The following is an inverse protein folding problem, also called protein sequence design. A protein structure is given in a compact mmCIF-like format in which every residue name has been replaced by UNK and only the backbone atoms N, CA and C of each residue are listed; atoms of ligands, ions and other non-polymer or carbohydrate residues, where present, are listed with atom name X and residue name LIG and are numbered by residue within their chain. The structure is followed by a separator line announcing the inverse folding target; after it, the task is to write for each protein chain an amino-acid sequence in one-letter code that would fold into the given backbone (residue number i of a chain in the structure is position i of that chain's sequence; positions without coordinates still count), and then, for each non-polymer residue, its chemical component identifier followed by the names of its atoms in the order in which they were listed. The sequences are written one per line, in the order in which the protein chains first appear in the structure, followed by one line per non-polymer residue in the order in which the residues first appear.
data_IF_208049768782
#
_entry.id   IF_208049768782
#
_cell.length_a   1.000
_cell.length_b   1.000
_cell.length_c   1.000
_cell.angle_alpha   90.00
_cell.angle_beta   90.00
_cell.angle_gamma   90.00
#
_symmetry.space_group_name_H-M   'P 1'
#
loop_
_entity.id
_entity.type
_entity.pdbx_description
1 polymer ?
#
# COMPACT_ATOMS: atom_id res chain seq x y z
N UNK A 1 -12.79 -2.58 -11.23
CA UNK A 1 -14.16 -1.72 -11.49
C UNK A 1 -13.71 -0.86 -10.61
N UNK A 2 -13.14 -1.47 -8.99
CA UNK A 2 -12.57 -0.36 -8.14
C UNK A 2 -12.27 0.90 -8.06
N UNK A 3 -11.27 1.38 -8.99
CA UNK A 3 -10.40 2.74 -9.39
C UNK A 3 -10.98 3.45 -10.30
N UNK A 4 -12.06 2.53 -11.02
CA UNK A 4 -12.47 4.06 -12.59
C UNK A 4 -13.64 4.89 -12.05
N UNK A 5 -12.78 6.44 -12.78
CA UNK A 5 -13.51 7.99 -11.95
C UNK A 5 -13.53 7.35 -10.95
N UNK A 6 -12.22 7.39 -10.29
CA UNK A 6 -11.80 7.44 -8.73
C UNK A 6 -10.44 8.21 -8.61
N UNK A 7 -10.91 9.31 -7.71
CA UNK A 7 -9.66 9.97 -6.75
C UNK A 7 -8.88 8.63 -5.64
N UNK A 8 -7.44 8.46 -6.64
CA UNK A 8 -6.87 7.64 -6.12
C UNK A 8 -5.29 8.12 -5.07
N UNK A 9 -5.09 7.65 -3.75
CA UNK A 9 -3.66 7.88 -3.13
C UNK A 9 -2.99 6.46 -3.10
N UNK A 10 -1.99 6.40 -4.22
CA UNK A 10 -0.71 5.31 -3.99
C UNK A 10 0.29 5.13 -3.41
N UNK A 11 0.48 4.44 -2.20
CA UNK A 11 1.09 4.29 -1.17
C UNK A 11 2.21 3.62 -1.31
N UNK A 12 3.50 4.14 -1.36
CA UNK A 12 4.58 3.38 -1.72
C UNK A 12 4.89 2.99 -3.39
N UNK A 13 4.53 4.15 -4.01
CA UNK A 13 4.33 3.84 -5.79
C UNK A 13 5.46 3.49 -5.95
N UNK A 14 6.83 3.71 -5.69
CA UNK A 14 7.93 3.81 -6.04
C UNK A 14 8.07 4.26 -7.50
N UNK A 15 8.21 3.85 -8.74
CA UNK A 15 8.49 4.72 -9.98
C UNK A 15 7.25 4.16 -10.65
N UNK A 16 6.60 3.73 -9.71
CA UNK A 16 5.08 3.94 -10.72
C UNK A 16 4.33 2.45 -11.64
N UNK A 17 5.39 1.52 -11.09
CA UNK A 17 4.79 0.06 -12.23
C UNK A 17 3.53 -0.21 -12.27
N UNK A 18 2.89 -0.19 -11.03
CA UNK A 18 1.68 -0.46 -10.83
C UNK A 18 0.47 0.78 -11.33
N UNK A 19 0.60 2.00 -11.65
CA UNK A 19 -0.01 2.70 -12.08
C UNK A 19 -0.22 2.55 -13.66
N UNK A 20 0.92 1.86 -14.15
CA UNK A 20 0.71 1.73 -15.74
C UNK A 20 -0.95 0.79 -15.95
N UNK A 21 -1.08 -0.18 -15.13
CA UNK A 21 -2.27 -0.95 -14.82
C UNK A 21 -3.64 -0.36 -15.16
N UNK A 22 -3.54 0.83 -14.08
CA UNK A 22 -4.99 1.67 -14.05
C UNK A 22 -5.30 3.39 -14.67
N UNK A 23 -3.92 3.79 -14.55
CA UNK A 23 -3.49 5.27 -14.87
C UNK A 23 -4.84 5.92 -15.59
N UNK A 24 -5.27 5.31 -16.38
CA UNK A 24 -6.66 5.27 -17.48
C UNK A 24 -8.19 5.21 -17.10
N UNK A 25 -7.90 4.15 -15.82
CA UNK A 25 -9.26 4.21 -15.69
C UNK A 25 -10.00 4.91 -14.31
N UNK A 26 -8.54 5.94 -13.68
CA UNK A 26 -8.96 6.36 -12.76
C UNK A 26 -8.93 7.85 -13.39
N UNK A 27 -9.70 8.76 -12.02
CA UNK A 27 -9.90 9.84 -12.75
C UNK A 27 -8.64 10.69 -12.08
N UNK A 28 -8.13 10.74 -11.11
CA UNK A 28 -6.79 11.35 -10.43
C UNK A 28 -6.08 10.30 -9.65
N UNK A 29 -4.60 10.06 -9.85
CA UNK A 29 -3.70 9.17 -9.06
C UNK A 29 -2.73 10.59 -8.40
N UNK A 30 -2.59 9.98 -7.35
CA UNK A 30 -1.98 11.10 -6.37
C UNK A 30 -0.59 9.68 -5.88
N UNK A 31 1.06 9.68 -6.49
CA UNK A 31 1.73 8.40 -5.85
C UNK A 31 2.36 9.30 -4.84
N UNK A 32 2.57 8.61 -3.45
CA UNK A 32 3.41 8.93 -2.59
C UNK A 32 4.67 7.70 -2.28
N UNK A 33 5.61 8.36 -2.05
CA UNK A 33 6.81 7.56 -1.45
C UNK A 33 7.86 8.10 -0.64
N UNK A 34 8.47 7.64 0.46
CA UNK A 34 9.97 8.06 0.67
C UNK A 34 10.78 8.58 0.07
N UNK A 35 11.30 7.35 -1.08
CA UNK A 35 11.93 7.93 -1.70
C UNK A 35 12.17 8.93 -3.11
N UNK A 36 12.95 10.22 -2.64
CA UNK A 36 12.97 11.07 -3.07
C UNK A 36 13.35 10.68 -4.98
N UNK A 37 14.20 9.75 -5.35
CA UNK A 37 14.73 8.86 -6.27
C UNK A 37 13.28 8.25 -7.43
N UNK A 38 12.82 7.90 -6.63
CA UNK A 38 11.60 6.67 -7.22
C UNK A 38 10.33 8.15 -7.68
N UNK A 39 10.13 8.74 -6.56
CA UNK A 39 8.85 9.98 -7.21
C UNK A 39 9.23 10.66 -8.45
N UNK A 40 11.33 11.16 -8.33
CA UNK A 40 11.45 11.57 -9.95
C UNK A 40 11.22 10.99 -10.81
N UNK A 41 11.31 9.84 -10.87
CA UNK A 41 11.19 8.56 -11.36
C UNK A 41 9.95 8.44 -12.22
N UNK A 42 8.48 8.27 -10.93
CA UNK A 42 7.27 8.46 -11.54
C UNK A 42 6.59 9.70 -11.85
N UNK A 43 7.13 11.08 -11.77
CA UNK A 43 7.22 12.09 -12.12
C UNK A 43 7.18 12.31 -13.38
N UNK A 44 8.76 11.68 -14.14
CA UNK A 44 9.11 12.14 -15.65
C UNK A 44 8.16 11.05 -16.38
N UNK A 45 7.65 10.10 -15.68
CA UNK A 45 6.82 8.65 -16.78
C UNK A 45 5.35 9.27 -16.53
N UNK A 46 4.72 9.41 -15.71
CA UNK A 46 3.38 9.76 -15.97
C UNK A 46 2.78 11.49 -15.76
N UNK A 47 2.89 12.07 -16.67
CA UNK A 47 2.40 13.32 -16.54
C UNK A 47 1.27 13.92 -16.49
N UNK A 48 0.16 12.92 -16.29
CA UNK A 48 -1.31 13.28 -15.91
C UNK A 48 -1.58 12.97 -14.11
N UNK A 49 -0.46 12.94 -13.71
CA UNK A 49 -0.85 12.56 -12.51
C UNK A 49 0.62 13.41 -11.20
N UNK A 50 0.31 13.25 -10.01
CA UNK A 50 0.82 14.28 -9.36
C UNK A 50 1.68 12.71 -8.26
N UNK A 51 3.12 13.28 -8.12
CA UNK A 51 3.70 12.52 -7.36
C UNK A 51 4.83 13.40 -6.11
N UNK A 52 4.39 12.78 -4.85
CA UNK A 52 4.99 13.67 -4.08
C UNK A 52 5.55 12.45 -2.55
N UNK A 53 7.24 13.11 -2.24
CA UNK A 53 7.88 12.70 -1.04
C UNK A 53 7.17 12.86 0.06
N UNK A 54 6.45 11.42 0.53
CA UNK A 54 6.23 11.46 1.65
C UNK A 54 6.20 10.03 2.57
N UNK A 55 6.06 10.25 3.77
CA UNK A 55 6.10 9.50 4.56
C UNK A 55 4.66 8.93 4.73
N UNK A 56 4.50 7.43 4.88
CA UNK A 56 2.68 6.92 4.90
C UNK A 56 2.56 7.02 6.48
N UNK A 57 3.30 7.47 7.23
CA UNK A 57 3.05 7.56 8.52
C UNK A 57 2.68 9.02 8.81
N UNK A 58 2.66 9.75 7.89
CA UNK A 58 2.34 11.03 7.87
C UNK A 58 2.26 11.62 6.71
N UNK A 59 0.79 11.30 6.72
CA UNK A 59 -0.08 11.55 5.03
C UNK A 59 -0.61 13.22 5.03
N UNK A 60 0.04 14.13 4.26
CA UNK A 60 -0.07 15.62 4.42
C UNK A 60 -1.38 16.15 3.46
N UNK A 61 -1.75 15.18 3.70
CA UNK A 61 -3.59 15.52 2.42
C UNK A 61 -4.71 15.57 3.40
N UNK A 62 -5.89 16.27 3.83
CA UNK A 62 -6.81 16.64 4.58
C UNK A 62 -7.74 15.16 4.24
N UNK A 63 -8.20 15.22 4.94
CA UNK A 63 -9.38 14.27 5.26
C UNK A 63 -10.19 13.98 4.49
N UNK A 64 -10.73 13.04 4.24
CA UNK A 64 -11.88 12.55 3.12
C UNK A 64 -10.97 13.31 1.77
N UNK A 65 -9.95 12.99 1.44
CA UNK A 65 -9.56 13.49 0.08
C UNK A 65 -9.52 12.80 -0.55
N UNK A 66 -9.66 11.17 -0.66
CA UNK A 66 -9.62 10.75 -1.58
C UNK A 66 -10.64 9.04 -1.78
N UNK A 67 -10.89 8.77 -2.69
CA UNK A 67 -11.88 7.27 -2.80
C UNK A 67 -11.38 6.10 -2.60
N UNK A 68 -9.82 6.25 -3.02
CA UNK A 68 -9.47 4.80 -2.79
C UNK A 68 -7.82 5.28 -2.42
N UNK A 69 -7.54 4.45 -1.65
CA UNK A 69 -6.18 3.92 -1.04
C UNK A 69 -5.41 3.07 -1.50
N UNK A 70 -4.56 2.93 -2.12
CA UNK A 70 -4.14 1.16 -2.90
C UNK A 70 -2.88 1.71 -2.21
N UNK A 71 -3.03 0.30 -1.77
CA UNK A 71 -1.19 -0.32 -0.98
C UNK A 71 -0.76 -1.66 -1.93
N UNK A 72 0.59 -1.83 -1.95
CA UNK A 72 1.21 -3.00 -2.70
C UNK A 72 2.44 -3.11 -1.66
N UNK A 73 2.91 -4.18 -1.24
CA UNK A 73 3.53 -4.28 -0.67
C UNK A 73 4.77 -3.28 0.46
N UNK A 74 3.85 -2.61 0.88
CA UNK A 74 4.59 -1.15 1.62
C UNK A 74 4.12 -1.08 3.29
N UNK A 75 3.37 -1.98 3.45
CA UNK A 75 2.33 -2.06 4.83
C UNK A 75 3.74 -2.91 6.16
N UNK A 76 4.55 -3.64 5.09
CA UNK A 76 5.35 -4.26 5.84
C UNK A 76 6.35 -3.63 6.25
N UNK A 77 6.97 -2.51 5.68
CA UNK A 77 7.95 -1.77 5.68
C UNK A 77 7.87 -0.79 6.79
N UNK A 78 6.69 -0.73 7.17
CA UNK A 78 6.30 0.69 8.06
C UNK A 78 6.73 0.53 9.14
N UNK A 79 6.91 1.40 10.02
CA UNK A 79 7.64 0.95 11.70
C UNK A 79 6.22 1.08 12.62
N UNK A 80 5.21 1.78 12.85
CA UNK A 80 4.02 1.94 13.06
C UNK A 80 3.29 1.97 12.03
N UNK A 81 2.92 0.69 11.48
CA UNK A 81 1.35 0.73 10.54
C UNK A 81 0.12 1.01 11.69
N UNK A 82 0.07 0.91 12.72
CA UNK A 82 -1.07 1.27 13.60
C UNK A 82 -1.20 2.57 12.96
N UNK A 83 -0.31 3.68 12.88
CA UNK A 83 -0.37 5.03 12.69
C UNK A 83 -0.65 5.96 11.44
N UNK A 84 0.13 4.33 10.41
CA UNK A 84 -0.40 4.36 8.89
C UNK A 84 -2.10 3.93 8.38
N UNK A 85 -2.38 2.81 9.00
CA UNK A 85 -3.66 3.12 9.22
C UNK A 85 -4.55 3.64 9.26
N UNK A 86 -4.36 4.46 10.78
CA UNK A 86 -5.36 5.69 10.95
C UNK A 86 -5.23 6.93 9.87
N UNK A 87 -3.64 6.95 9.17
CA UNK A 87 -4.04 8.10 8.76
C UNK A 87 -4.74 7.90 7.00
N UNK A 88 -4.73 6.33 6.96
CA UNK A 88 -5.29 5.86 5.63
C UNK A 88 -6.75 5.96 6.16
N UNK A 89 -7.70 5.67 7.16
CA UNK A 89 -8.85 5.95 7.28
C UNK A 89 -9.07 7.24 7.35
N UNK A 90 -8.26 8.22 7.67
CA UNK A 90 -8.40 9.50 7.37
C UNK A 90 -8.39 10.35 6.42
N UNK A 91 -7.90 9.68 5.38
CA UNK A 91 -7.79 10.69 4.39
C UNK A 91 -8.82 10.06 3.14
N UNK A 92 -9.41 9.26 3.96
CA UNK A 92 -10.14 8.21 3.14
C UNK A 92 -11.44 9.06 2.95
N UNK A 93 -12.32 8.68 2.09
CA UNK A 93 -13.77 9.38 2.39
C UNK A 93 -14.55 8.40 2.83
N UNK A 94 -15.83 9.29 3.08
CA UNK A 94 -16.95 8.22 3.66
C UNK A 94 -17.10 7.15 2.97
N UNK A 95 -17.05 5.67 3.42
CA UNK A 95 -17.75 4.71 2.29
C UNK A 95 -16.42 4.27 1.19
N UNK A 96 -15.33 4.62 1.26
CA UNK A 96 -14.54 4.27 0.37
C UNK A 96 -13.42 3.32 0.48
N UNK A 97 -12.48 3.25 -0.28
CA UNK A 97 -11.89 1.41 -0.31
C UNK A 97 -10.34 1.78 0.12
N UNK A 98 -9.67 0.45 1.08
CA UNK A 98 -8.80 0.72 1.42
C UNK A 98 -8.67 -0.77 0.04
N UNK A 99 -7.51 -0.50 -0.58
CA UNK A 99 -7.11 -1.76 -1.60
C UNK A 99 -5.61 -2.11 -1.28
N UNK A 100 -5.49 -3.46 -0.64
CA UNK A 100 -4.28 -3.90 -0.37
C UNK A 100 -3.99 -5.36 -1.65
N UNK A 101 -3.25 -5.13 -2.65
CA UNK A 101 -2.80 -5.90 -3.81
C UNK A 101 -1.87 -6.81 -2.73
N UNK A 102 -1.27 -6.96 -2.30
CA UNK A 102 -0.01 -8.01 -2.05
C UNK A 102 0.88 -7.33 -0.73
N UNK A 103 0.63 -8.38 0.16
CA UNK A 103 1.50 -8.33 1.44
C UNK A 103 1.93 -9.52 1.66
N UNK A 104 3.39 -9.46 2.44
CA UNK A 104 4.19 -11.30 2.63
C UNK A 104 3.16 -11.44 3.94
N UNK A 105 2.74 -12.41 3.59
CA UNK A 105 2.19 -13.98 4.89
C UNK A 105 3.43 -14.39 5.57
N UNK A 106 3.08 -14.16 6.74
CA UNK A 106 3.97 -15.41 7.87
C UNK A 106 4.06 -16.52 7.94
N UNK A 107 2.48 -16.69 7.54
CA UNK A 107 2.16 -18.15 7.41
C UNK A 107 2.60 -19.35 6.62
N UNK A 108 3.21 -18.67 5.31
CA UNK A 108 3.03 -19.41 4.20
C UNK A 108 4.74 -19.68 4.78
N UNK A 109 4.76 -21.80 4.71
CA UNK A 109 5.59 -22.30 5.41
C UNK A 109 7.02 -22.60 4.15
N UNK A 110 6.48 -22.70 2.94
CA UNK A 110 7.19 -22.79 1.87
C UNK A 110 8.33 -21.09 2.18
N UNK A 111 8.00 -20.54 1.98
CA UNK A 111 8.62 -19.22 2.49
C UNK A 111 9.53 -19.33 3.45
N UNK A 112 8.77 -19.28 4.66
CA UNK A 112 9.63 -19.84 5.79
C UNK A 112 10.59 -20.77 6.03
N UNK A 113 10.38 -21.88 5.26
CA UNK A 113 11.39 -23.01 4.68
C UNK A 113 12.50 -22.44 3.92
N UNK A 114 12.13 -21.60 2.88
CA UNK A 114 12.77 -21.49 2.24
C UNK A 114 13.92 -20.07 2.56
N UNK A 115 13.62 -18.95 3.65
CA UNK A 115 14.27 -17.97 3.83
C UNK A 115 15.35 -18.91 4.92
N UNK A 116 14.70 -19.62 5.41
CA UNK A 116 15.97 -20.58 6.61
C UNK A 116 17.03 -21.14 5.46
N UNK A 117 16.18 -21.76 4.43
CA UNK A 117 17.66 -22.62 3.45
C UNK A 117 18.61 -21.54 2.85
N UNK A 118 17.65 -21.04 1.99
CA UNK A 118 18.09 -19.39 1.31
C UNK A 118 18.52 -17.81 1.98
N UNK A 119 19.03 -17.61 2.72
CA UNK A 119 18.85 -16.58 2.94
C UNK A 119 19.46 -15.09 2.31
N UNK A 120 18.66 -14.08 2.31
CA UNK A 120 18.99 -13.00 1.30
C UNK A 120 19.45 -11.91 1.90
N UNK A 121 19.72 -11.03 0.63
CA UNK A 121 20.02 -9.69 1.65
C UNK A 121 19.31 -8.27 1.19
N UNK A 122 18.35 -8.71 0.53
CA UNK A 122 17.68 -7.84 -0.22
C UNK A 122 16.25 -7.79 1.43
N UNK A 123 16.71 -8.23 2.10
CA UNK A 123 15.06 -7.92 2.91
C UNK A 123 15.99 -6.76 4.06
N UNK A 124 15.09 -5.67 4.61
CA UNK A 124 15.79 -4.94 5.88
C UNK A 124 15.62 -5.57 7.07
N UNK A 125 16.49 -6.10 7.98
CA UNK A 125 16.11 -6.30 9.32
C UNK A 125 14.83 -6.00 10.34
N UNK A 126 14.24 -5.27 10.06
CA UNK A 126 13.37 -4.53 10.38
C UNK A 126 11.94 -4.62 9.94
N UNK A 127 11.83 -5.73 8.86
CA UNK A 127 10.54 -6.22 7.94
C UNK A 127 10.32 -7.42 8.64
N UNK A 128 9.12 -7.44 8.58
CA UNK A 128 8.30 -8.76 8.93
C UNK A 128 7.09 -9.08 8.42
N UNK A 129 7.24 -10.43 8.15
CA UNK A 129 5.68 -10.34 7.14
C UNK A 129 4.49 -10.18 7.83
N UNK A 130 3.55 -10.05 7.62
CA UNK A 130 2.18 -10.25 7.97
C UNK A 130 2.02 -11.70 9.10
N UNK A 131 1.10 -11.53 9.86
CA UNK A 131 0.17 -12.56 10.23
C UNK A 131 -0.80 -12.17 10.38
N UNK A 132 -1.64 -13.00 9.05
CA UNK A 132 -2.92 -12.39 8.42
C UNK A 132 -3.86 -11.70 9.36
N UNK A 133 -4.27 -12.59 10.55
CA UNK A 133 -5.03 -12.43 11.44
C UNK A 133 -4.74 -10.93 11.98
N UNK A 134 -3.40 -10.43 12.45
CA UNK A 134 -3.22 -9.03 13.28
C UNK A 134 -3.56 -8.18 12.24
N UNK A 135 -2.84 -8.24 11.18
CA UNK A 135 -3.28 -7.17 10.58
C UNK A 135 -5.14 -7.46 10.00
N UNK A 136 -5.96 -8.04 9.86
CA UNK A 136 -7.04 -7.87 9.86
C UNK A 136 -8.15 -7.31 11.26
N UNK A 137 -7.36 -8.01 12.52
CA UNK A 137 -7.85 -7.31 13.08
C UNK A 137 -7.42 -5.70 13.76
N UNK A 138 -6.24 -5.30 13.00
CA UNK A 138 -5.52 -4.17 13.12
C UNK A 138 -6.67 -2.94 12.65
N UNK A 139 -6.54 -3.31 10.94
CA UNK A 139 -7.85 -2.58 10.06
C UNK A 139 -9.26 -2.86 10.90
N UNK A 140 -9.74 -3.60 11.85
CA UNK A 140 -11.24 -3.91 11.92
C UNK A 140 -11.13 -2.84 13.20
N UNK A 141 -10.17 -3.06 14.41
CA UNK A 141 -10.02 -2.01 15.21
C UNK A 141 -9.99 -0.47 15.20
N UNK A 142 -9.32 -0.10 13.71
CA UNK A 142 -9.59 1.40 12.97
C UNK A 142 -10.22 1.63 11.83
N UNK A 143 -11.84 0.68 11.81
CA UNK A 143 -12.88 1.58 11.21
C UNK A 143 -13.10 0.82 10.03
N UNK A 144 -12.39 -0.15 9.41
CA UNK A 144 -12.43 -1.04 8.23
C UNK A 144 -13.36 -2.27 8.50
N UNK A 145 -14.04 -2.15 7.54
CA UNK A 145 -14.56 -3.55 7.15
C UNK A 145 -13.96 -4.20 6.23
N UNK A 146 -13.70 -5.53 6.29
CA UNK A 146 -13.67 -6.42 5.37
C UNK A 146 -14.42 -6.68 4.17
N UNK A 147 -14.18 -6.43 2.65
CA UNK A 147 -15.12 -6.73 2.15
C UNK A 147 -14.48 -8.05 1.06
N UNK A 148 -13.23 -8.22 0.99
CA UNK A 148 -12.76 -9.16 0.36
C UNK A 148 -11.62 -9.30 1.02
N UNK A 149 -10.59 -10.89 0.76
CA UNK A 149 -9.35 -11.77 1.22
C UNK A 149 -9.43 -12.62 0.90
N UNK A 150 -8.08 -12.67 0.43
CA UNK A 150 -7.49 -13.76 -0.78
C UNK A 150 -6.22 -14.39 0.07
N UNK A 151 -6.10 -15.40 0.24
CA UNK A 151 -4.71 -16.15 1.34
C UNK A 151 -4.11 -16.83 -0.04
N UNK A 152 -2.62 -16.03 -0.66
CA UNK A 152 -2.12 -17.11 -1.55
C UNK A 152 -1.25 -18.11 -0.74
N UNK A 153 -1.25 -19.28 -0.97
CA UNK A 153 0.33 -20.09 -0.61
C UNK A 153 1.08 -20.81 -1.46
N UNK A 154 0.82 -19.99 -2.60
CA UNK A 154 1.97 -20.14 -4.08
C UNK A 154 1.50 -18.84 -4.31
N UNK A 155 2.96 -18.19 -4.75
CA UNK A 155 2.83 -16.87 -5.59
C UNK A 155 4.12 -16.72 -6.23
#
# INVERSE_FOLDING_TARGET
MYLKNKDCLVLGCESGEDIEDFEELANKIVGVDISTHQILKASIKFKKHDFIVCDAENIPFRDGSYDVVFCKLILHHLLNITKAIVEINRVLRQSSILFIAYEPCLLNLIVVIGRKFFPSNIHTPSEKPFIPFKLRKLLKNNGFIEKQVRLFLFV
#
